data_IF_453917892000
#
_entry.id   IF_453917892000
#
_cell.length_a   1.000
_cell.length_b   1.000
_cell.length_c   1.000
_cell.angle_alpha   90.00
_cell.angle_beta   90.00
_cell.angle_gamma   90.00
#
_symmetry.space_group_name_H-M   'P 1'
#
loop_
_entity.id
_entity.type
_entity.pdbx_description
1 polymer ?
#
# COMPACT_ATOMS: atom_id res chain seq x y z
N UNK A 1 18.81 5.22 -45.64
CA UNK A 1 17.33 5.14 -45.75
C UNK A 1 16.85 4.26 -44.45
N UNK A 2 17.30 3.48 -44.42
CA UNK A 2 16.30 1.90 -43.50
C UNK A 2 16.94 2.67 -41.80
N UNK A 3 18.17 3.33 -41.68
CA UNK A 3 18.61 3.21 -40.49
C UNK A 3 17.51 4.93 -40.05
N UNK A 4 17.83 5.69 -41.12
CA UNK A 4 17.06 7.35 -40.63
C UNK A 4 15.37 7.16 -39.95
N UNK A 5 15.02 5.81 -40.89
CA UNK A 5 13.42 5.74 -40.52
C UNK A 5 13.46 5.15 -39.23
N UNK A 6 14.15 3.81 -38.99
CA UNK A 6 14.32 3.32 -37.58
C UNK A 6 14.89 4.74 -36.63
N UNK A 7 15.94 5.07 -36.93
CA UNK A 7 16.17 6.47 -36.10
C UNK A 7 14.37 7.64 -35.32
N UNK A 8 14.04 7.86 -36.58
CA UNK A 8 12.88 8.78 -36.33
C UNK A 8 11.93 8.32 -35.93
N UNK A 9 11.45 6.72 -36.19
CA UNK A 9 10.36 6.22 -35.41
C UNK A 9 10.64 6.12 -34.10
N UNK A 10 11.70 5.82 -33.01
CA UNK A 10 12.01 5.75 -32.09
C UNK A 10 12.20 7.34 -31.51
N UNK A 11 12.23 7.73 -32.03
CA UNK A 11 12.04 9.63 -31.98
C UNK A 11 10.77 9.93 -31.39
N UNK A 12 9.72 9.41 -32.42
CA UNK A 12 8.60 9.61 -32.80
C UNK A 12 7.60 9.14 -31.29
N UNK A 13 8.25 8.04 -31.15
CA UNK A 13 7.38 6.79 -30.07
C UNK A 13 8.04 7.57 -28.86
N UNK A 14 9.36 7.52 -28.00
CA UNK A 14 9.70 8.22 -27.23
C UNK A 14 8.80 9.82 -27.16
N UNK A 15 8.36 10.87 -27.73
CA UNK A 15 8.30 12.03 -27.37
C UNK A 15 6.70 12.00 -27.64
N UNK A 16 5.59 10.81 -28.17
CA UNK A 16 4.18 10.44 -27.89
C UNK A 16 4.21 10.07 -26.50
N UNK A 17 5.36 9.33 -26.32
CA UNK A 17 5.18 8.89 -24.73
C UNK A 17 5.26 9.80 -23.75
N UNK A 18 6.30 10.95 -24.06
CA UNK A 18 6.38 11.86 -22.78
C UNK A 18 5.61 12.53 -22.68
N UNK A 19 4.68 13.25 -24.06
CA UNK A 19 3.36 14.10 -24.50
C UNK A 19 2.05 12.75 -23.95
N UNK A 20 2.08 12.03 -23.88
CA UNK A 20 0.81 11.47 -23.24
C UNK A 20 0.94 10.84 -21.42
N UNK A 21 2.24 10.64 -21.13
CA UNK A 21 2.64 10.90 -19.39
C UNK A 21 2.06 12.43 -19.02
N UNK A 22 2.68 13.31 -19.57
CA UNK A 22 2.43 15.04 -19.39
C UNK A 22 0.62 14.85 -19.24
N UNK A 23 -0.06 14.60 -20.76
CA UNK A 23 -1.44 14.85 -20.26
C UNK A 23 -2.33 13.72 -19.52
N UNK A 24 -1.74 12.81 -19.21
CA UNK A 24 -2.47 11.69 -18.18
C UNK A 24 -1.88 11.78 -16.69
N UNK A 25 -0.68 12.98 -16.39
CA UNK A 25 -0.66 13.86 -15.16
C UNK A 25 -1.09 15.25 -15.02
N UNK A 26 -2.08 15.82 -16.25
CA UNK A 26 -2.79 16.93 -15.87
C UNK A 26 -4.09 16.83 -15.44
N UNK A 27 -4.37 15.53 -16.51
CA UNK A 27 -5.61 14.50 -15.97
C UNK A 27 -5.75 14.58 -14.58
N UNK A 28 -4.55 13.48 -14.00
CA UNK A 28 -4.97 13.04 -12.55
C UNK A 28 -4.93 14.37 -11.25
N UNK A 29 -3.95 15.63 -11.61
CA UNK A 29 -4.09 16.73 -11.06
C UNK A 29 -4.83 17.99 -10.99
N UNK A 30 -6.20 17.50 -12.11
CA UNK A 30 -6.75 17.95 -12.17
C UNK A 30 -8.43 17.28 -11.27
N UNK A 31 -8.33 15.75 -11.28
CA UNK A 31 -9.15 14.98 -10.87
C UNK A 31 -9.02 14.73 -9.36
N UNK A 32 -7.64 14.55 -9.14
CA UNK A 32 -7.41 14.85 -7.71
C UNK A 32 -8.00 15.24 -6.38
N UNK A 33 -7.97 16.89 -6.36
CA UNK A 33 -8.66 17.87 -5.75
C UNK A 33 -10.26 17.52 -5.46
N UNK A 34 -10.96 16.96 -6.33
CA UNK A 34 -12.76 17.24 -6.92
C UNK A 34 -13.06 15.72 -6.43
N UNK A 35 -12.13 15.31 -5.67
CA UNK A 35 -12.49 13.66 -5.50
C UNK A 35 -11.55 12.69 -4.41
N UNK A 36 -10.56 13.63 -3.61
CA UNK A 36 -10.08 13.44 -2.73
C UNK A 36 -10.85 13.35 -1.20
N UNK A 37 -11.25 14.39 -1.15
CA UNK A 37 -12.50 14.21 0.18
C UNK A 37 -13.69 13.38 0.37
N UNK A 38 -14.24 12.82 -1.17
CA UNK A 38 -15.26 12.03 -0.94
C UNK A 38 -14.32 10.40 -0.97
N UNK A 39 -13.81 10.42 -1.00
CA UNK A 39 -12.54 8.65 -0.99
C UNK A 39 -12.36 9.13 0.45
N UNK A 40 -11.41 9.93 1.10
CA UNK A 40 -11.44 10.05 2.42
C UNK A 40 -12.70 9.88 3.35
N UNK A 41 -14.18 10.19 2.91
CA UNK A 41 -14.98 10.02 3.53
C UNK A 41 -15.48 8.26 3.70
N UNK A 42 -15.58 8.30 2.40
CA UNK A 42 -15.75 6.98 2.42
C UNK A 42 -15.19 5.57 3.63
N UNK A 43 -13.63 5.71 3.25
CA UNK A 43 -12.52 5.39 4.45
C UNK A 43 -12.80 5.48 5.70
N UNK A 44 -13.30 7.13 5.85
CA UNK A 44 -13.17 7.10 7.50
C UNK A 44 -14.44 6.74 8.25
N UNK A 45 -15.78 6.62 7.28
CA UNK A 45 -16.90 6.34 7.58
C UNK A 45 -17.21 4.90 7.85
N UNK A 46 -16.13 4.01 7.10
CA UNK A 46 -16.09 2.51 7.05
C UNK A 46 -15.22 2.03 8.76
N UNK A 47 -14.67 2.87 9.22
CA UNK A 47 -13.67 2.59 10.56
C UNK A 47 -14.25 4.01 11.57
N UNK A 48 -15.51 4.18 10.97
CA UNK A 48 -15.99 5.30 12.13
C UNK A 48 -14.44 5.88 12.61
N UNK A 49 -13.87 6.46 11.84
CA UNK A 49 -12.81 8.07 12.15
C UNK A 49 -13.69 9.51 11.97
N UNK A 50 -12.73 10.05 12.93
CA UNK A 50 -13.37 11.77 12.93
C UNK A 50 -12.86 11.95 11.89
N UNK A 51 -12.98 13.20 10.99
CA UNK A 51 -12.75 13.44 9.57
C UNK A 51 -11.26 14.08 10.14
N UNK A 52 -10.67 14.05 9.06
CA UNK A 52 -9.56 14.20 8.98
C UNK A 52 -8.91 15.66 8.03
N UNK A 53 -8.23 16.41 8.07
CA UNK A 53 -7.56 17.53 7.42
C UNK A 53 -7.11 16.38 6.27
N UNK A 54 -7.21 17.08 4.82
CA UNK A 54 -6.66 15.97 3.55
C UNK A 54 -5.27 16.61 3.45
N UNK A 55 -4.39 15.00 3.44
CA UNK A 55 -2.75 15.21 3.23
C UNK A 55 -2.63 16.23 2.13
N UNK A 56 -1.58 16.92 1.82
CA UNK A 56 -0.72 17.54 0.76
C UNK A 56 -0.01 16.67 -0.09
N UNK A 57 -1.21 16.65 -1.46
CA UNK A 57 -0.33 15.91 -2.47
C UNK A 57 0.74 16.77 -3.25
N UNK A 58 1.57 16.25 -3.47
CA UNK A 58 2.55 16.30 -4.35
C UNK A 58 2.48 15.20 -5.35
N UNK A 59 2.73 16.14 -7.17
CA UNK A 59 3.02 15.45 -8.17
C UNK A 59 4.74 15.59 -8.83
N UNK A 60 5.52 14.80 -8.29
CA UNK A 60 6.64 14.74 -8.01
C UNK A 60 7.35 13.32 -8.60
N UNK A 61 8.31 13.72 -9.95
CA UNK A 61 9.22 12.08 -10.34
C UNK A 61 9.42 11.77 -9.33
N UNK A 62 8.76 11.16 -8.44
CA UNK A 62 9.55 9.89 -7.49
C UNK A 62 10.72 8.98 -8.25
N UNK A 63 11.33 7.79 -7.04
CA UNK A 63 11.44 6.48 -7.81
C UNK A 63 10.71 5.95 -8.54
N UNK A 64 10.69 4.96 -9.24
CA UNK A 64 9.93 3.71 -9.84
C UNK A 64 8.80 3.54 -9.71
N UNK A 65 7.91 4.13 -8.33
CA UNK A 65 6.63 3.66 -7.63
C UNK A 65 5.09 4.99 -8.48
N UNK A 66 4.17 4.27 -7.83
CA UNK A 66 3.11 5.18 -8.77
C UNK A 66 2.38 6.33 -7.19
N UNK A 67 2.98 5.87 -5.91
CA UNK A 67 2.16 6.45 -4.99
C UNK A 67 3.42 6.34 -3.71
N UNK A 68 3.20 7.38 -3.21
CA UNK A 68 4.18 7.15 -1.64
C UNK A 68 3.33 7.83 -0.55
N UNK A 69 3.30 7.57 0.51
CA UNK A 69 3.04 7.86 1.37
C UNK A 69 4.47 8.48 2.11
N UNK A 70 4.42 9.60 2.80
CA UNK A 70 5.64 9.59 4.04
C UNK A 70 5.67 11.41 4.51
N UNK A 71 5.47 11.41 5.52
CA UNK A 71 6.14 12.48 6.69
C UNK A 71 4.22 13.15 6.37
N UNK A 72 3.04 12.33 6.20
CA UNK A 72 2.12 13.09 6.40
C UNK A 72 1.45 13.72 5.09
N UNK A 73 2.48 13.72 3.76
CA UNK A 73 2.38 14.03 2.73
C UNK A 73 2.11 12.59 1.32
N UNK A 74 1.03 12.62 0.51
CA UNK A 74 0.92 11.79 -0.49
C UNK A 74 1.87 12.58 -2.04
N UNK A 75 2.71 11.66 -2.41
CA UNK A 75 3.30 11.63 -3.39
C UNK A 75 2.95 11.04 -4.55
N UNK A 76 2.15 11.28 -6.03
CA UNK A 76 1.89 10.30 -7.06
C UNK A 76 2.87 10.56 -8.39
N UNK A 77 3.58 9.92 -9.17
CA UNK A 77 3.85 9.96 -10.46
C UNK A 77 3.69 9.17 -11.61
N UNK A 78 3.78 9.67 -12.66
CA UNK A 78 3.69 8.92 -13.91
C UNK A 78 4.80 8.41 -14.61
N UNK A 79 5.75 8.70 -14.02
CA UNK A 79 7.55 8.42 -14.80
C UNK A 79 7.83 7.06 -15.10
N UNK A 80 6.91 5.87 -14.27
CA UNK A 80 6.94 4.62 -14.62
C UNK A 80 6.32 4.10 -15.75
N UNK A 81 5.12 4.42 -16.13
CA UNK A 81 3.79 4.35 -16.95
C UNK A 81 2.69 5.17 -17.01
N UNK A 82 1.85 4.62 -16.97
CA UNK A 82 0.72 5.69 -17.24
C UNK A 82 -0.42 6.11 -16.07
N UNK A 83 -0.78 6.56 -15.68
CA UNK A 83 -1.84 6.62 -14.90
C UNK A 83 -3.34 6.69 -15.70
N UNK A 84 -4.44 6.28 -15.13
CA UNK A 84 -5.76 6.37 -15.43
C UNK A 84 -6.68 6.76 -14.55
N UNK A 85 -7.70 7.73 -14.93
CA UNK A 85 -8.62 8.18 -14.25
C UNK A 85 -9.70 7.76 -14.20
N UNK A 86 -10.70 7.10 -13.47
CA UNK A 86 -12.06 6.60 -13.70
C UNK A 86 -12.56 7.05 -14.91
N UNK A 87 -12.89 8.15 -15.38
CA UNK A 87 -13.81 9.16 -16.34
C UNK A 87 -12.95 9.34 -17.47
N UNK A 88 -11.49 9.50 -17.41
CA UNK A 88 -10.66 8.89 -18.96
C UNK A 88 -9.26 8.99 -18.65
N UNK A 89 -8.59 7.87 -19.27
CA UNK A 89 -7.81 6.64 -19.81
C UNK A 89 -7.17 6.77 -20.86
N UNK A 90 -7.40 7.55 -22.08
CA UNK A 90 -7.02 7.42 -23.13
C UNK A 90 -5.01 7.64 -22.83
N UNK A 91 -5.04 9.24 -22.43
CA UNK A 91 -3.75 9.50 -22.45
C UNK A 91 -2.34 8.12 -21.51
N UNK A 92 -3.29 8.17 -20.37
CA UNK A 92 -3.37 6.85 -19.09
C UNK A 92 -2.44 5.76 -20.08
N UNK A 93 -3.83 5.25 -21.05
CA UNK A 93 -3.06 3.81 -21.36
C UNK A 93 -2.35 3.71 -22.47
N UNK A 94 -2.40 5.26 -23.54
CA UNK A 94 -1.40 5.38 -24.39
C UNK A 94 -0.09 5.18 -23.78
N UNK A 95 0.35 6.13 -22.72
CA UNK A 95 1.85 6.26 -21.67
C UNK A 95 1.95 4.65 -21.74
N UNK A 96 1.16 4.15 -21.03
CA UNK A 96 1.87 2.63 -20.64
C UNK A 96 2.33 1.98 -21.50
N UNK A 97 1.20 2.03 -22.62
CA UNK A 97 1.75 1.04 -24.29
C UNK A 97 2.97 1.29 -24.70
N UNK A 98 3.25 2.67 -24.94
CA UNK A 98 4.35 2.83 -25.98
C UNK A 98 5.53 2.93 -24.57
N UNK A 99 5.28 3.15 -23.74
CA UNK A 99 6.75 2.96 -22.37
C UNK A 99 6.70 1.51 -22.18
N UNK A 100 5.61 0.66 -22.43
CA UNK A 100 5.89 -0.92 -21.96
C UNK A 100 5.61 -0.71 -20.81
N UNK A 101 5.36 0.22 -19.75
CA UNK A 101 5.22 0.69 -18.53
C UNK A 101 3.57 -0.18 -17.85
N UNK A 102 3.61 -0.22 -16.34
CA UNK A 102 2.28 -0.40 -15.96
C UNK A 102 1.29 0.83 -16.40
N UNK A 103 -0.47 0.46 -16.21
CA UNK A 103 -1.17 1.64 -16.06
C UNK A 103 -1.88 1.24 -14.55
N UNK A 104 -1.47 1.97 -13.76
CA UNK A 104 -1.59 2.39 -12.64
C UNK A 104 -3.26 3.13 -12.25
N UNK A 105 -3.66 2.78 -11.67
CA UNK A 105 -5.47 3.58 -11.72
C UNK A 105 -5.52 4.96 -10.46
N UNK A 106 -5.63 5.99 -10.41
CA UNK A 106 -5.05 6.79 -9.61
C UNK A 106 -6.06 6.83 -8.43
N UNK A 107 -7.44 6.42 -8.44
CA UNK A 107 -8.03 6.37 -7.10
C UNK A 107 -7.64 4.74 -6.61
N UNK A 108 -7.13 4.13 -7.09
CA UNK A 108 -6.66 2.79 -6.51
C UNK A 108 -5.68 3.41 -5.45
N UNK A 109 -4.22 3.66 -6.22
CA UNK A 109 -3.33 4.25 -5.28
C UNK A 109 -3.67 5.41 -4.87
N UNK A 110 -4.43 6.33 -4.69
CA UNK A 110 -4.53 7.30 -3.46
C UNK A 110 -5.51 6.77 -2.49
N UNK A 111 -6.72 5.76 -2.91
CA UNK A 111 -6.92 5.14 -1.31
C UNK A 111 -5.99 4.26 -0.96
N UNK A 112 -5.27 3.83 -1.36
CA UNK A 112 -3.95 2.69 -0.75
C UNK A 112 -2.86 3.53 -0.17
N UNK A 113 -2.07 5.01 -0.63
CA UNK A 113 -1.65 5.61 0.42
C UNK A 113 -2.79 6.59 1.25
N UNK A 114 -3.77 6.87 1.27
CA UNK A 114 -4.43 7.17 2.38
C UNK A 114 -4.85 6.38 3.32
N UNK A 115 -4.95 4.98 2.87
CA UNK A 115 -4.67 4.19 4.58
C UNK A 115 -3.23 3.93 5.12
N UNK A 116 -2.22 4.64 4.35
CA UNK A 116 -1.19 4.88 5.27
C UNK A 116 -0.94 5.83 5.80
N UNK A 117 -1.93 7.28 5.37
CA UNK A 117 -2.14 8.26 6.15
C UNK A 117 -2.75 7.87 7.37
N UNK A 118 -3.80 7.22 7.09
CA UNK A 118 -4.79 6.72 8.38
C UNK A 118 -4.43 6.13 9.62
N UNK A 119 -3.71 5.32 8.97
CA UNK A 119 -2.66 4.57 10.05
C UNK A 119 -2.09 5.15 11.04
N UNK A 120 -1.07 6.32 10.39
CA UNK A 120 -0.09 6.91 10.75
C UNK A 120 -1.11 8.18 11.79
N UNK A 121 -2.32 8.56 11.28
CA UNK A 121 -2.90 9.03 12.83
C UNK A 121 -3.56 8.54 13.36
N UNK A 122 -4.25 7.23 13.04
CA UNK A 122 -4.97 6.25 14.22
C UNK A 122 -3.41 6.31 15.07
N UNK A 123 -1.80 5.98 14.77
CA UNK A 123 -1.03 5.39 15.68
C UNK A 123 -0.76 7.13 16.37
N UNK A 124 -0.45 8.38 15.92
CA UNK A 124 0.14 9.65 16.43
C UNK A 124 -1.61 10.11 17.76
N UNK A 125 -2.58 9.15 17.30
CA UNK A 125 -3.47 9.48 18.40
C UNK A 125 -3.14 8.93 19.87
N UNK A 126 -2.79 7.50 19.16
CA UNK A 126 -2.92 7.12 20.36
C UNK A 126 -1.28 6.83 21.63
N UNK A 127 -0.20 7.46 20.58
CA UNK A 127 0.99 8.05 21.50
C UNK A 127 0.34 9.20 22.16
N UNK A 128 -0.22 9.83 22.05
CA UNK A 128 -0.61 11.36 23.01
C UNK A 128 -1.39 10.85 23.91
N UNK A 129 -2.85 9.69 23.55
CA UNK A 129 -3.66 9.14 24.71
C UNK A 129 -2.95 8.22 25.80
N UNK A 130 -2.06 7.36 25.42
CA UNK A 130 -1.53 6.35 26.22
C UNK A 130 -0.12 6.81 26.17
N UNK A 131 0.88 7.79 26.03
CA UNK A 131 2.54 7.86 25.91
C UNK A 131 3.18 6.40 24.98
N UNK A 132 2.66 5.49 24.30
CA UNK A 132 3.06 4.44 23.73
C UNK A 132 4.21 5.13 22.20
N UNK A 133 4.88 4.92 22.15
CA UNK A 133 5.85 5.40 20.86
C UNK A 133 5.20 4.30 19.82
N UNK A 134 4.77 4.76 19.05
CA UNK A 134 4.33 3.12 17.68
C UNK A 134 6.24 4.07 16.69
N UNK A 135 6.07 2.76 15.95
CA UNK A 135 7.24 2.71 14.63
C UNK A 135 6.32 2.82 13.83
N UNK A 136 7.00 4.18 13.09
CA UNK A 136 5.89 4.51 11.75
C UNK A 136 6.47 4.06 10.42
N UNK A 137 5.25 3.83 9.54
CA UNK A 137 5.78 3.27 8.47
C UNK A 137 6.57 4.23 7.71
N UNK A 138 7.55 3.85 7.29
CA UNK A 138 8.96 4.36 6.85
C UNK A 138 10.60 4.71 7.56
N UNK A 139 10.15 4.40 8.49
CA UNK A 139 11.37 4.09 9.84
C UNK A 139 12.31 2.55 10.03
N UNK A 140 12.12 2.42 8.96
CA UNK A 140 12.83 1.08 8.94
C UNK A 140 15.04 0.92 8.73
N UNK A 141 15.31 1.29 9.55
CA UNK A 141 16.62 1.06 9.33
C UNK A 141 17.54 -0.27 10.74
N UNK A 142 16.58 -0.58 11.24
CA UNK A 142 17.26 -1.67 12.41
C UNK A 142 16.25 -3.16 12.38
N UNK A 143 16.80 -4.22 11.10
CA UNK A 143 16.68 -5.55 11.69
C UNK A 143 15.61 -6.06 10.64
N UNK A 144 16.57 -6.06 9.11
CA UNK A 144 15.57 -6.92 7.96
C UNK A 144 14.54 -7.55 8.27
N UNK A 145 14.37 -8.15 9.44
CA UNK A 145 13.03 -8.99 9.70
C UNK A 145 12.24 -8.55 10.16
N UNK A 146 12.70 -7.60 11.14
CA UNK A 146 11.57 -6.75 11.54
C UNK A 146 10.78 -5.75 10.93
N UNK A 147 11.71 -5.14 10.15
CA UNK A 147 11.13 -4.88 8.91
C UNK A 147 10.41 -4.97 7.79
N UNK A 148 10.54 -6.60 7.65
CA UNK A 148 9.21 -7.10 7.00
C UNK A 148 7.86 -7.43 7.87
N UNK A 149 8.32 -7.98 8.63
CA UNK A 149 6.53 -8.05 9.68
C UNK A 149 6.07 -6.68 9.64
N UNK A 150 6.30 -5.57 9.74
CA UNK A 150 6.24 -3.60 9.52
C UNK A 150 5.58 -3.73 8.15
N UNK A 151 6.11 -4.16 7.23
CA UNK A 151 5.87 -3.58 6.05
C UNK A 151 4.57 -4.42 5.45
N UNK A 152 4.41 -5.72 5.70
CA UNK A 152 3.28 -6.96 5.70
C UNK A 152 2.22 -6.02 6.03
N UNK A 153 2.44 -5.41 7.77
CA UNK A 153 1.20 -5.00 8.46
C UNK A 153 0.57 -3.76 7.72
N UNK A 154 1.62 -2.75 7.40
CA UNK A 154 1.70 -1.49 7.71
C UNK A 154 0.85 -1.49 5.58
N UNK A 155 1.10 -2.30 5.21
CA UNK A 155 0.78 -2.59 3.60
C UNK A 155 -0.22 -3.40 3.56
N UNK A 156 -0.94 -4.15 4.19
CA UNK A 156 -1.95 -4.56 4.27
C UNK A 156 -3.00 -3.78 5.08
N UNK A 157 -2.88 -2.97 5.95
CA UNK A 157 -3.99 -1.60 6.23
C UNK A 157 -4.54 -0.86 5.35
N UNK A 158 -3.01 -0.10 4.58
CA UNK A 158 -3.11 0.22 3.12
C UNK A 158 -3.67 -0.33 2.11
N UNK A 159 -3.33 -1.66 2.09
CA UNK A 159 -4.77 -2.66 0.92
C UNK A 159 -6.13 -2.73 1.14
N UNK A 160 -6.26 -3.19 2.55
CA UNK A 160 -7.58 -2.69 3.55
C UNK A 160 -8.27 -1.28 3.00
N UNK A 161 -7.98 -0.41 3.37
CA UNK A 161 -8.24 0.74 2.76
C UNK A 161 -8.73 1.20 1.25
N UNK A 162 -7.58 0.67 0.41
CA UNK A 162 -7.86 0.64 -0.52
C UNK A 162 -8.89 -0.08 -1.31
N UNK A 163 -9.52 -1.81 -0.47
CA UNK A 163 -10.87 -2.40 -0.93
C UNK A 163 -11.84 -1.89 -0.49
N UNK A 164 -11.76 -0.84 0.38
CA UNK A 164 -13.39 -0.06 0.72
C UNK A 164 -13.26 0.69 -0.61
N UNK A 165 -12.75 1.40 -1.13
CA UNK A 165 -12.77 1.85 -2.25
C UNK A 165 -12.98 1.24 -3.66
N UNK A 166 -12.40 0.18 -3.85
CA UNK A 166 -12.11 -0.30 -5.14
C UNK A 166 -12.83 -1.81 -4.68
N UNK A 167 -13.84 -2.27 -5.42
CA UNK A 167 -14.33 -3.86 -5.55
C UNK A 167 -13.61 -4.62 -6.45
N UNK A 168 -12.11 -4.70 -5.84
CA UNK A 168 -11.28 -5.91 -6.50
C UNK A 168 -11.98 -7.48 -6.36
N UNK A 169 -11.87 -8.08 -7.19
CA UNK A 169 -12.16 -9.75 -7.44
C UNK A 169 -10.73 -9.97 -6.23
N UNK A 170 -11.21 -10.98 -5.65
CA UNK A 170 -9.86 -11.49 -4.28
C UNK A 170 -9.40 -13.00 -5.21
N UNK A 171 -7.93 -12.47 -5.60
CA UNK A 171 -7.30 -13.74 -6.12
C UNK A 171 -6.35 -14.48 -5.42
N UNK A 172 -6.05 -14.23 -4.01
CA UNK A 172 -4.96 -14.66 -3.16
C UNK A 172 -5.44 -16.01 -2.34
N UNK A 173 -5.02 -16.77 -2.60
CA UNK A 173 -5.20 -18.44 -1.68
C UNK A 173 -4.25 -18.30 -0.81
N UNK A 174 -5.01 -19.15 0.52
CA UNK A 174 -4.68 -19.17 1.63
C UNK A 174 -3.30 -19.99 1.80
N UNK A 175 -2.98 -20.84 0.65
CA UNK A 175 -1.71 -21.21 0.47
C UNK A 175 -0.31 -20.29 0.40
N UNK A 176 -0.39 -19.23 -0.02
CA UNK A 176 0.06 -18.25 -0.24
C UNK A 176 0.92 -17.82 0.95
N UNK A 177 -0.04 -17.90 2.12
CA UNK A 177 0.39 -17.13 3.40
C UNK A 177 1.45 -18.39 4.18
N UNK A 178 1.76 -19.30 3.55
CA UNK A 178 3.15 -19.96 4.11
C UNK A 178 3.82 -19.50 3.15
N UNK A 179 4.87 -19.01 3.71
CA UNK A 179 6.57 -19.01 3.54
C UNK A 179 6.98 -20.58 2.93
N UNK A 180 7.22 -20.19 1.71
CA UNK A 180 7.81 -21.57 1.07
C UNK A 180 9.03 -20.90 1.05
N UNK A 181 10.30 -21.54 1.48
CA UNK A 181 11.68 -21.29 1.15
C UNK A 181 12.20 -20.71 0.12
N UNK A 182 11.33 -20.60 -0.81
CA UNK A 182 11.70 -19.81 -2.32
C UNK A 182 11.51 -18.15 -2.53
N UNK A 183 11.36 -17.67 -1.09
CA UNK A 183 10.77 -15.98 -0.71
C UNK A 183 12.52 -15.28 -0.29
N UNK A 184 13.29 -16.45 0.46
CA UNK A 184 13.90 -15.77 1.37
C UNK A 184 15.46 -17.14 0.83
N UNK A 185 15.73 -16.33 -0.20
CA UNK A 185 16.95 -16.54 -0.70
C UNK A 185 18.29 -17.00 0.57
N UNK A 186 18.51 -18.10 1.02
CA UNK A 186 19.57 -18.61 1.99
C UNK A 186 20.72 -19.40 1.79
N UNK A 187 21.84 -18.84 1.95
CA UNK A 187 23.59 -19.64 1.74
C UNK A 187 23.65 -19.83 3.09
N UNK A 188 24.22 -21.10 3.49
CA UNK A 188 24.56 -22.09 4.60
C UNK A 188 23.61 -21.39 6.19
N UNK A 189 22.32 -21.89 5.83
CA UNK A 189 21.53 -20.97 6.63
C UNK A 189 21.60 -19.19 6.56
N UNK A 190 22.24 -18.92 6.00
CA UNK A 190 21.99 -17.04 6.44
C UNK A 190 21.18 -16.85 4.92
N UNK A 191 20.19 -15.48 5.69
CA UNK A 191 19.58 -15.00 4.71
C UNK A 191 20.83 -13.68 3.98
N UNK A 192 20.26 -14.46 2.73
CA UNK A 192 21.63 -13.63 1.57
C UNK A 192 20.22 -12.48 0.36
N UNK A 193 19.26 -12.64 0.56
CA UNK A 193 18.62 -12.00 -0.52
C UNK A 193 16.58 -12.22 -0.30
N UNK A 194 15.75 -11.59 -1.19
CA UNK A 194 14.53 -11.77 -0.61
C UNK A 194 13.93 -11.85 -2.67
N UNK A 195 13.45 -12.70 -2.90
CA UNK A 195 12.07 -12.76 -3.77
C UNK A 195 11.73 -11.80 -3.93
N UNK A 196 11.95 -10.61 -4.90
CA UNK A 196 11.13 -9.38 -4.72
C UNK A 196 9.50 -9.50 -5.07
N UNK A 197 9.14 -10.21 -6.39
CA UNK A 197 8.46 -10.46 -6.56
C UNK A 197 7.06 -11.18 -5.97
N UNK A 198 7.54 -12.10 -5.57
CA UNK A 198 6.80 -12.85 -4.29
C UNK A 198 6.65 -12.21 -3.33
N UNK A 199 8.13 -11.77 -2.37
CA UNK A 199 7.56 -10.79 -1.68
C UNK A 199 6.59 -9.39 -1.74
N UNK A 200 6.53 -8.99 -2.92
CA UNK A 200 5.39 -8.34 -3.21
C UNK A 200 3.76 -8.60 -3.05
N UNK A 201 3.47 -9.38 -4.07
CA UNK A 201 1.98 -10.25 -3.93
C UNK A 201 1.85 -10.35 -2.28
N UNK A 202 2.64 -11.30 -1.70
CA UNK A 202 2.90 -11.36 -0.44
C UNK A 202 2.62 -9.92 0.62
N UNK A 203 3.17 -9.34 0.80
CA UNK A 203 3.08 -7.88 1.57
C UNK A 203 1.87 -7.00 1.21
N UNK A 204 1.08 -7.14 -0.27
CA UNK A 204 0.11 -6.37 -0.77
C UNK A 204 -1.31 -7.33 -0.23
N UNK A 205 -1.34 -8.16 -1.11
CA UNK A 205 -2.41 -9.18 -0.81
C UNK A 205 -2.53 -10.04 0.39
N UNK A 206 -1.43 -10.52 0.75
CA UNK A 206 -0.94 -11.60 1.83
C UNK A 206 -1.28 -10.85 2.69
N UNK A 207 -0.58 -9.30 3.16
CA UNK A 207 -1.16 -8.31 3.89
C UNK A 207 -2.71 -8.28 4.11
N UNK A 208 -2.85 -7.64 3.31
CA UNK A 208 -4.76 -7.72 3.22
C UNK A 208 -5.57 -8.73 4.16
N UNK A 209 -5.17 -10.06 3.10
CA UNK A 209 -5.98 -11.07 4.00
C UNK A 209 -5.57 -11.15 5.76
N UNK A 210 -4.35 -11.14 5.95
CA UNK A 210 -3.68 -10.94 7.56
C UNK A 210 -4.69 -10.19 8.27
N UNK A 211 -4.42 -8.74 7.69
CA UNK A 211 -4.90 -7.57 8.68
C UNK A 211 -6.81 -7.62 8.50
N UNK A 212 -7.22 -7.94 7.61
CA UNK A 212 -8.49 -7.81 7.30
C UNK A 212 -9.50 -8.41 8.59
N UNK A 213 -9.44 -9.95 8.58
CA UNK A 213 -10.50 -10.38 9.64
C UNK A 213 -10.24 -9.39 11.13
N UNK A 214 -8.97 -9.31 11.12
CA UNK A 214 -8.59 -8.03 12.49
C UNK A 214 -9.48 -7.31 12.45
N UNK A 215 -9.31 -6.31 11.32
CA UNK A 215 -9.72 -5.23 11.44
C UNK A 215 -11.11 -5.51 11.09
N UNK A 216 -12.20 -5.60 10.50
CA UNK A 216 -13.46 -6.47 10.43
C UNK A 216 -13.82 -6.54 11.73
N UNK A 217 -13.06 -7.07 12.60
CA UNK A 217 -13.72 -7.77 13.67
C UNK A 217 -13.74 -6.45 15.06
N UNK A 218 -12.47 -5.97 14.83
CA UNK A 218 -12.39 -5.39 15.76
C UNK A 218 -11.70 -3.64 15.81
N UNK A 219 -11.98 -3.32 14.25
CA UNK A 219 -11.78 -1.37 14.28
C UNK A 219 -10.81 -1.18 14.15
N UNK A 220 -10.59 -0.34 15.13
CA UNK A 220 -9.25 0.42 15.19
C UNK A 220 -8.54 0.27 16.10
N UNK A 221 -9.40 -0.11 17.20
CA UNK A 221 -8.59 -1.39 17.70
C UNK A 221 -7.64 -2.43 17.83
N UNK A 222 -8.15 -2.72 16.51
CA UNK A 222 -7.64 -4.08 15.52
C UNK A 222 -6.34 -3.67 15.07
N UNK A 223 -6.18 -2.44 14.40
CA UNK A 223 -5.52 -1.41 14.14
C UNK A 223 -4.33 -1.22 14.85
N UNK A 224 -4.58 -0.64 16.23
CA UNK A 224 -3.87 -0.26 17.09
C UNK A 224 -2.90 -1.38 17.58
N UNK A 225 -3.79 -2.69 17.81
CA UNK A 225 -2.64 -3.84 17.96
C UNK A 225 -1.91 -4.70 16.93
N UNK A 226 -2.27 -4.75 15.83
CA UNK A 226 -1.57 -5.44 15.38
C UNK A 226 -0.27 -4.43 14.42
N UNK A 227 -0.21 -3.25 14.63
CA UNK A 227 0.88 -2.38 14.60
C UNK A 227 1.76 -2.43 15.60
N UNK A 228 1.63 -2.78 16.36
CA UNK A 228 2.61 -2.89 17.73
C UNK A 228 3.03 -4.56 18.06
N UNK A 229 1.88 -5.53 17.51
CA UNK A 229 2.68 -6.77 17.36
C UNK A 229 2.33 -7.89 16.04
N UNK A 230 2.99 -6.86 15.23
CA UNK A 230 3.76 -7.36 13.84
C UNK A 230 4.69 -8.60 13.58
N UNK A 231 4.31 -9.49 13.02
CA UNK A 231 4.64 -10.46 13.12
C UNK A 231 6.71 -10.16 13.11
N UNK A 232 7.60 -11.15 13.70
CA UNK A 232 8.99 -10.75 14.01
C UNK A 232 9.64 -12.23 14.10
N UNK A 233 10.69 -12.19 13.55
CA UNK A 233 11.91 -13.92 13.65
C UNK A 233 10.52 -14.81 12.90
N UNK A 234 10.64 -16.11 14.10
CA UNK A 234 9.84 -17.02 13.48
C UNK A 234 8.40 -16.79 12.61
N UNK A 235 7.77 -15.98 13.26
CA UNK A 235 6.32 -15.70 12.95
C UNK A 235 6.19 -15.26 11.80
N UNK A 236 7.18 -14.73 10.88
CA UNK A 236 7.33 -14.13 9.65
C UNK A 236 7.10 -15.21 9.07
N UNK A 237 7.55 -16.81 9.22
CA UNK A 237 7.67 -17.82 8.48
C UNK A 237 5.98 -18.40 8.17
N UNK A 238 5.62 -17.93 9.35
CA UNK A 238 3.82 -18.51 9.86
C UNK A 238 2.70 -17.66 9.94
N UNK A 239 2.28 -16.65 9.01
CA UNK A 239 1.35 -15.88 9.36
C UNK A 239 0.03 -15.83 9.72
N UNK A 240 -0.53 -17.59 9.28
CA UNK A 240 -1.60 -18.20 9.80
C UNK A 240 -1.81 -18.59 11.04
N UNK A 241 -0.80 -18.95 11.98
CA UNK A 241 -0.38 -19.16 13.20
C UNK A 241 -0.11 -17.78 14.03
N UNK A 242 0.21 -16.91 13.61
CA UNK A 242 -0.09 -15.44 13.96
C UNK A 242 -1.43 -14.48 13.80
N UNK A 243 -1.88 -14.87 12.58
CA UNK A 243 -3.31 -14.36 12.72
C UNK A 243 -4.05 -15.08 14.11
N UNK A 244 -4.49 -16.45 14.06
CA UNK A 244 -4.90 -16.92 15.19
C UNK A 244 -4.49 -16.39 16.75
N UNK A 245 -3.35 -16.27 16.75
CA UNK A 245 -2.32 -15.76 17.95
C UNK A 245 -3.17 -14.42 18.29
N UNK A 246 -3.05 -13.48 17.13
CA UNK A 246 -3.62 -12.07 16.94
C UNK A 246 -4.74 -11.96 18.16
N UNK A 247 -5.94 -13.07 17.29
CA UNK A 247 -7.51 -12.48 17.10
C UNK A 247 -7.46 -13.21 18.52
N UNK A 248 -6.80 -14.38 19.18
CA UNK A 248 -7.14 -14.79 20.29
C UNK A 248 -6.87 -13.79 22.19
N UNK A 249 -5.95 -13.00 20.97
CA UNK A 249 -5.09 -12.40 22.24
C UNK A 249 -6.12 -10.72 22.30
N UNK A 250 -6.55 -10.83 21.27
CA UNK A 250 -7.86 -9.79 21.13
C UNK A 250 -9.12 -9.70 21.46
N UNK A 251 -9.30 -11.14 21.73
CA UNK A 251 -10.73 -11.35 22.26
C UNK A 251 -10.60 -11.51 23.69
N UNK A 252 -9.33 -12.09 23.96
CA UNK A 252 -9.16 -12.27 25.85
C UNK A 252 -8.92 -10.72 26.22
N UNK A 253 -8.28 -9.70 25.56
CA UNK A 253 -9.17 -7.83 25.99
C UNK A 253 -10.04 -7.39 26.22
N UNK A 254 -11.08 -7.55 25.04
CA UNK A 254 -12.61 -7.08 25.36
C UNK A 254 -12.86 -7.85 26.43
N UNK A 255 -12.79 -9.57 26.59
CA UNK A 255 -13.60 -9.89 27.53
C UNK A 255 -12.80 -9.38 28.69
N UNK A 256 -12.13 -8.96 29.42
CA UNK A 256 -11.40 -8.22 30.06
C UNK A 256 -12.00 -7.15 30.76
N UNK A 257 -12.27 -6.34 29.96
CA UNK A 257 -12.59 -4.64 30.14
C UNK A 257 -14.23 -4.82 29.97
N UNK A 258 -14.55 -6.21 29.64
CA UNK A 258 -16.32 -5.94 30.37
C UNK A 258 -16.79 -6.99 31.84
N UNK A 259 -15.97 -6.64 32.43
CA UNK A 259 -15.77 -7.73 33.86
C UNK A 259 -15.00 -6.35 34.84
N UNK A 260 -14.90 -5.52 34.57
CA UNK A 260 -14.65 -3.92 35.25
C UNK A 260 -15.53 -3.01 35.43
#
# INVERSE_FOLDING_TARGET
>A
MKKDIIFLSGIFLTLTAIYSMIKSMEEVKAWVPQNLEAIMRIQENELGLAKQNPPTIRFESLDQIYGKYENGEIYLNSSYGGFKTPENSFFGILAGIISFGEIANVKSTLAHELGHFYNDKILEREERNRGTVYLFAGQTQYNAEKSLGNAIISEGIAEYFKRIIITQEDEFEDAEFYFKEDIFIRKNGNLIGINSNKFYRLRYDGGYHLVNPIIREYGVEGIIYISTHAPKGEEIYNLPQWLEKMRKNLKLQGQTLLYQ
#
